data_IF_284343129175
#
_entry.id   IF_284343129175
#
_cell.length_a   1.000
_cell.length_b   1.000
_cell.length_c   1.000
_cell.angle_alpha   90.00
_cell.angle_beta   90.00
_cell.angle_gamma   90.00
#
_symmetry.space_group_name_H-M   'P 1'
#
loop_
_entity.id
_entity.type
_entity.pdbx_description
1 polymer ?
#
# COMPACT_ATOMS: atom_id res chain seq x y z
N UNK A 1 39.11 -10.84 11.08
CA UNK A 1 38.43 -10.05 12.07
C UNK A 1 37.26 -10.29 12.34
N UNK A 2 36.82 -10.94 13.30
CA UNK A 2 35.71 -11.76 13.44
C UNK A 2 34.56 -10.27 14.05
N UNK A 3 35.01 -9.35 14.45
CA UNK A 3 34.76 -8.26 15.17
C UNK A 3 34.44 -7.30 13.88
N UNK A 4 34.72 -7.35 12.66
CA UNK A 4 33.89 -6.62 11.49
C UNK A 4 32.99 -7.35 11.41
N UNK A 5 32.59 -8.33 11.10
CA UNK A 5 31.27 -8.46 10.67
C UNK A 5 29.87 -9.23 11.91
N UNK A 6 30.54 -9.01 13.08
CA UNK A 6 29.61 -8.89 14.29
C UNK A 6 28.51 -7.41 13.89
N UNK A 7 27.23 -7.81 14.17
CA UNK A 7 26.15 -6.79 14.35
C UNK A 7 26.98 -6.02 15.33
N UNK A 8 26.24 -4.13 14.80
CA UNK A 8 26.53 -3.17 15.74
C UNK A 8 25.89 -2.82 17.01
N UNK A 9 26.00 -3.30 18.29
CA UNK A 9 25.28 -3.40 19.28
C UNK A 9 25.32 -2.15 20.50
N UNK A 10 26.28 -1.58 19.79
CA UNK A 10 26.74 -0.06 20.75
C UNK A 10 28.14 -0.80 22.38
N UNK A 11 28.80 -1.97 22.08
CA UNK A 11 28.95 -2.28 23.20
C UNK A 11 28.80 -3.63 23.89
N UNK A 12 27.39 -4.08 23.50
CA UNK A 12 26.90 -5.15 24.25
C UNK A 12 26.99 -6.39 23.42
N UNK A 13 26.71 -7.27 23.92
CA UNK A 13 26.27 -8.92 23.17
C UNK A 13 24.87 -8.47 22.33
N UNK A 14 24.96 -9.28 21.23
CA UNK A 14 23.33 -9.05 20.57
C UNK A 14 22.52 -9.96 21.52
N UNK A 15 21.38 -8.93 21.67
CA UNK A 15 20.39 -9.58 23.33
C UNK A 15 18.71 -10.36 22.19
N UNK A 16 18.58 -11.23 22.06
CA UNK A 16 17.73 -12.07 21.99
C UNK A 16 16.89 -12.11 20.45
N UNK A 17 16.39 -12.86 20.21
CA UNK A 17 15.37 -13.23 19.41
C UNK A 17 15.19 -11.94 17.95
N UNK A 18 15.86 -12.06 16.65
CA UNK A 18 15.33 -10.91 15.70
C UNK A 18 13.71 -10.76 15.45
N UNK A 19 12.92 -11.69 15.92
CA UNK A 19 11.65 -11.53 15.56
C UNK A 19 10.85 -10.25 16.92
N UNK A 20 10.58 -9.38 16.05
CA UNK A 20 9.93 -8.26 17.01
C UNK A 20 8.26 -8.54 16.57
N UNK A 21 7.79 -8.46 17.07
CA UNK A 21 6.33 -7.91 16.96
C UNK A 21 5.86 -7.04 15.93
N UNK A 22 5.60 -6.86 15.06
CA UNK A 22 5.49 -6.05 14.17
C UNK A 22 4.19 -5.68 13.46
N UNK A 23 3.63 -3.87 13.93
CA UNK A 23 2.62 -3.59 13.66
C UNK A 23 1.82 -4.05 12.89
N UNK A 24 0.45 -4.52 12.88
CA UNK A 24 -0.52 -4.75 11.81
C UNK A 24 -0.65 -4.01 10.65
N UNK A 25 -0.49 -2.06 11.42
CA UNK A 25 -0.43 -1.13 10.09
C UNK A 25 0.66 -0.85 9.12
N UNK A 26 1.41 -1.62 9.53
CA UNK A 26 2.51 -1.68 8.04
C UNK A 26 1.67 -2.41 7.40
N UNK A 27 1.16 -3.36 7.61
CA UNK A 27 0.48 -4.73 6.25
C UNK A 27 -0.47 -3.75 5.61
N UNK A 28 -1.11 -3.01 6.29
CA UNK A 28 -2.24 -1.98 6.03
C UNK A 28 -1.67 -1.11 4.71
N UNK A 29 -0.64 -0.59 5.15
CA UNK A 29 -0.06 0.37 4.18
C UNK A 29 0.56 -0.45 2.57
N UNK A 30 1.06 -1.40 2.86
CA UNK A 30 1.43 -2.57 2.22
C UNK A 30 0.40 -2.70 0.87
N UNK A 31 -1.04 -2.82 1.71
CA UNK A 31 -1.94 -3.57 0.97
C UNK A 31 -2.76 -2.39 0.21
N UNK A 32 -2.86 -1.03 0.67
CA UNK A 32 -3.16 0.04 0.16
C UNK A 32 -2.62 0.65 -0.75
N UNK A 33 -1.22 0.29 -0.90
CA UNK A 33 0.06 0.87 -2.09
C UNK A 33 -0.10 -0.19 -3.13
N UNK A 34 -0.44 -1.46 -2.64
CA UNK A 34 -0.31 -2.47 -4.08
C UNK A 34 -1.94 -1.77 -4.58
N UNK A 35 -3.15 -1.78 -4.06
CA UNK A 35 -4.22 -1.87 -4.44
C UNK A 35 -4.22 -0.25 -5.43
N UNK A 36 -3.40 0.82 -4.87
CA UNK A 36 -3.33 1.97 -5.39
C UNK A 36 -2.73 1.82 -6.92
N UNK A 37 -1.42 0.92 -6.83
CA UNK A 37 -0.99 0.81 -7.66
C UNK A 37 -1.56 -0.10 -8.77
N UNK A 38 -2.12 -0.79 -8.53
CA UNK A 38 -3.05 -1.70 -9.45
C UNK A 38 -4.24 -0.92 -9.94
N UNK A 39 -4.55 0.50 -9.38
CA UNK A 39 -5.25 1.09 -9.56
C UNK A 39 -5.16 2.13 -11.14
N UNK A 40 -3.83 2.99 -10.75
CA UNK A 40 -2.99 3.59 -11.85
C UNK A 40 -2.93 2.68 -13.10
N UNK A 41 -2.35 1.11 -12.67
CA UNK A 41 -2.07 0.06 -13.72
C UNK A 41 -3.24 -0.14 -14.85
N UNK A 42 -4.96 0.46 -14.55
CA UNK A 42 -6.48 0.33 -15.04
C UNK A 42 -6.46 1.63 -15.50
N UNK A 43 -6.29 3.15 -14.82
CA UNK A 43 -6.11 3.94 -15.48
C UNK A 43 -5.39 4.64 -16.75
N UNK A 44 -4.29 4.54 -16.82
CA UNK A 44 -3.54 4.33 -17.95
C UNK A 44 -4.01 3.93 -19.51
N UNK A 45 -4.06 2.58 -19.50
CA UNK A 45 -4.83 2.16 -20.57
C UNK A 45 -6.25 3.02 -21.53
N UNK A 46 -6.89 2.93 -20.01
CA UNK A 46 -8.33 3.54 -20.15
C UNK A 46 -8.09 4.94 -20.64
N UNK A 47 -7.29 5.77 -19.90
CA UNK A 47 -7.05 7.39 -19.93
C UNK A 47 -6.73 7.07 -22.05
N UNK A 48 -5.60 6.47 -22.30
CA UNK A 48 -5.25 6.09 -23.69
C UNK A 48 -6.17 6.23 -24.79
N UNK A 49 -6.71 5.26 -24.61
CA UNK A 49 -8.01 4.79 -25.35
C UNK A 49 -9.02 5.44 -25.50
N UNK A 50 -9.41 6.27 -24.32
CA UNK A 50 -10.87 7.17 -23.77
C UNK A 50 -11.79 7.67 -25.50
N UNK A 51 -11.28 7.67 -26.14
CA UNK A 51 -12.08 8.36 -27.60
C UNK A 51 -12.81 6.97 -28.41
N UNK A 52 -11.87 6.34 -27.89
CA UNK A 52 -12.13 4.80 -28.63
C UNK A 52 -14.05 3.93 -27.83
N UNK A 53 -13.50 3.75 -26.27
CA UNK A 53 -14.31 3.08 -25.74
C UNK A 53 -15.48 3.95 -25.61
N UNK A 54 -15.61 5.30 -26.17
CA UNK A 54 -16.78 6.16 -25.76
C UNK A 54 -17.30 6.24 -24.40
N UNK A 55 -18.97 6.56 -24.21
CA UNK A 55 -19.73 6.96 -23.18
C UNK A 55 -19.95 5.50 -22.03
N UNK A 56 -19.46 4.79 -22.17
CA UNK A 56 -19.76 3.10 -21.92
C UNK A 56 -18.53 3.08 -20.77
N UNK A 57 -17.34 3.25 -21.38
CA UNK A 57 -16.09 3.06 -21.11
C UNK A 57 -15.91 4.41 -20.00
N UNK A 58 -16.28 5.29 -20.05
CA UNK A 58 -16.44 6.34 -19.55
C UNK A 58 -17.11 6.05 -17.93
N UNK A 59 -18.23 6.03 -18.18
CA UNK A 59 -19.20 5.58 -17.04
C UNK A 59 -18.41 4.50 -15.78
N UNK A 60 -18.10 2.98 -16.77
CA UNK A 60 -17.37 1.89 -16.20
C UNK A 60 -16.19 2.54 -15.64
N UNK A 61 -15.28 3.31 -15.94
CA UNK A 61 -14.26 3.32 -15.00
C UNK A 61 -14.92 4.46 -13.73
N UNK A 62 -15.58 5.61 -14.16
CA UNK A 62 -16.41 6.51 -12.93
C UNK A 62 -17.25 5.54 -11.75
N UNK A 63 -17.95 4.27 -12.06
CA UNK A 63 -17.93 3.62 -11.30
C UNK A 63 -16.87 2.35 -10.53
N UNK A 64 -15.98 2.04 -11.44
CA UNK A 64 -14.61 1.46 -10.68
C UNK A 64 -14.08 2.45 -9.55
N UNK A 65 -13.79 3.68 -10.28
CA UNK A 65 -13.03 4.50 -9.31
C UNK A 65 -13.71 4.81 -8.05
N UNK A 66 -15.36 5.16 -8.24
CA UNK A 66 -16.28 5.32 -7.46
C UNK A 66 -16.40 4.02 -6.31
N UNK A 67 -15.80 2.61 -6.38
CA UNK A 67 -16.17 1.11 -5.58
C UNK A 67 -14.62 1.74 -4.52
N UNK A 68 -13.55 1.88 -5.15
CA UNK A 68 -12.20 2.37 -4.52
C UNK A 68 -12.47 3.41 -3.44
N UNK A 69 -13.04 4.40 -4.09
CA UNK A 69 -13.22 5.74 -3.01
C UNK A 69 -13.78 5.39 -1.75
N UNK A 70 -14.90 4.59 -1.91
CA UNK A 70 -15.90 4.15 -0.80
C UNK A 70 -14.84 3.18 0.04
N UNK A 71 -14.07 2.53 -0.69
CA UNK A 71 -13.22 1.65 0.23
C UNK A 71 -12.01 1.96 0.61
N UNK A 72 -11.25 2.93 0.16
CA UNK A 72 -10.65 4.00 0.80
C UNK A 72 -11.10 4.97 1.98
N UNK A 73 -12.21 5.57 1.70
CA UNK A 73 -13.12 6.12 2.65
C UNK A 73 -13.30 5.24 4.39
N UNK A 74 -13.84 3.58 3.47
CA UNK A 74 -14.05 3.45 5.24
C UNK A 74 -13.08 2.80 5.72
N UNK A 75 -11.56 2.76 5.06
CA UNK A 75 -10.41 2.48 5.77
C UNK A 75 -9.89 3.41 6.51
N UNK A 76 -9.84 4.92 6.18
CA UNK A 76 -9.83 6.14 6.37
C UNK A 76 -11.02 6.35 8.12
N UNK A 77 -11.76 6.14 7.45
CA UNK A 77 -13.03 6.10 8.95
C UNK A 77 -12.41 5.11 10.36
N UNK A 78 -11.73 3.93 10.07
CA UNK A 78 -11.38 2.94 11.05
C UNK A 78 -10.27 3.22 11.78
N UNK A 79 -9.47 4.72 11.11
CA UNK A 79 -8.29 4.60 12.16
C UNK A 79 -7.29 3.98 11.40
N UNK A 80 -7.49 3.19 10.02
CA UNK A 80 -6.27 2.15 9.82
C UNK A 80 -5.12 3.04 9.08
N UNK A 81 -4.87 4.45 9.00
CA UNK A 81 -3.74 5.10 8.42
C UNK A 81 -3.85 5.89 9.54
N UNK A 82 -4.20 6.27 10.81
CA UNK A 82 -3.44 6.49 11.83
C UNK A 82 -2.46 6.32 12.33
N UNK A 83 -1.48 7.56 12.80
CA UNK A 83 0.13 7.20 13.36
C UNK A 83 0.19 8.01 14.58
N UNK A 84 -0.89 7.57 15.56
CA UNK A 84 -0.49 7.84 17.06
C UNK A 84 0.47 6.98 17.14
#
# INVERSE_FOLDING_TARGET
>A
DAAKNSPYECGFEAFEDARMKFDVRYYLVAILFILFDLEIAFLFPWAVSLREIGAVGFWSMMLFLAILVVGFAYEWKKGALDWE
#
